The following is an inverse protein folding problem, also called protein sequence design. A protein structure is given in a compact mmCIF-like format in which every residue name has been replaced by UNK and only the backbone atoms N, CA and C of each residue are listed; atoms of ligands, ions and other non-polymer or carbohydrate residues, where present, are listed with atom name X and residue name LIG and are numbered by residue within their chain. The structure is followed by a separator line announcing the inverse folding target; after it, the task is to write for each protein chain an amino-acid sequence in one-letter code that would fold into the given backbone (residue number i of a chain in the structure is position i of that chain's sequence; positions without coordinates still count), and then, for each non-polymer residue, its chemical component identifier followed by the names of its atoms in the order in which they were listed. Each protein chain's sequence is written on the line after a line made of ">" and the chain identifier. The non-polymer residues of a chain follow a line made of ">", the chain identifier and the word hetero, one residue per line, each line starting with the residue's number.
data_IF_921114105838
#
_entry.id   IF_921114105838
#
_cell.length_a   1.000
_cell.length_b   1.000
_cell.length_c   1.000
_cell.angle_alpha   90.00
_cell.angle_beta   90.00
_cell.angle_gamma   90.00
#
_symmetry.space_group_name_H-M   'P 1'
#
loop_
_entity.id
_entity.type
_entity.pdbx_description
1 polymer ?
#
# COMPACT_ATOMS: atom_id res chain seq x y z
N UNK A 1 -26.43 -6.56 29.35
CA UNK A 1 -26.99 -4.97 30.17
C UNK A 1 -27.51 -4.08 29.37
N UNK A 2 -29.06 -3.70 28.88
CA UNK A 2 -30.03 -3.16 28.44
C UNK A 2 -30.43 -2.99 29.62
N UNK A 3 -31.21 -1.89 29.69
CA UNK A 3 -32.08 -0.60 29.10
C UNK A 3 -31.71 0.24 29.84
N UNK A 4 -33.00 1.27 29.75
CA UNK A 4 -32.52 2.75 30.03
C UNK A 4 -32.52 4.14 29.25
N UNK A 5 -33.23 4.74 28.87
CA UNK A 5 -34.55 5.35 29.45
C UNK A 5 -35.46 6.20 28.04
N UNK A 6 -36.40 6.13 27.90
CA UNK A 6 -37.52 7.21 26.96
C UNK A 6 -37.40 8.41 27.86
N UNK A 7 -37.24 9.33 27.44
CA UNK A 7 -37.65 10.89 28.32
C UNK A 7 -38.46 11.89 27.46
N UNK A 8 -39.54 12.22 27.23
CA UNK A 8 -40.38 13.51 26.30
C UNK A 8 -39.77 14.99 26.95
N UNK A 9 -39.77 15.67 25.75
CA UNK A 9 -39.09 16.71 26.00
C UNK A 9 -40.66 17.76 25.80
N UNK A 10 -41.12 18.58 26.75
CA UNK A 10 -42.36 19.18 26.65
C UNK A 10 -42.21 20.39 25.55
N UNK A 11 -43.19 20.63 24.88
CA UNK A 11 -43.73 21.75 23.66
C UNK A 11 -43.92 23.06 24.60
N UNK A 12 -43.71 24.30 23.93
CA UNK A 12 -44.80 25.27 24.39
C UNK A 12 -44.04 27.11 24.33
N UNK A 13 -44.30 27.84 23.16
CA UNK A 13 -43.81 29.11 22.99
C UNK A 13 -42.80 29.55 21.78
N UNK A 14 -43.38 30.49 20.77
CA UNK A 14 -44.05 31.26 20.38
C UNK A 14 -43.84 32.38 20.04
N UNK A 15 -43.29 32.80 18.43
CA UNK A 15 -42.63 34.24 18.36
C UNK A 15 -42.83 34.23 16.77
N UNK A 16 -42.91 35.23 16.31
CA UNK A 16 -43.37 35.22 14.73
C UNK A 16 -42.56 36.15 13.80
N UNK A 17 -42.58 35.99 12.72
CA UNK A 17 -42.61 36.89 11.49
C UNK A 17 -41.59 36.82 10.80
N UNK A 18 -40.87 36.41 9.50
CA UNK A 18 -40.83 37.60 8.06
C UNK A 18 -39.50 37.60 8.05
N UNK A 19 -38.60 36.72 7.07
CA UNK A 19 -37.39 37.25 6.15
C UNK A 19 -36.37 37.51 6.14
N UNK A 20 -35.85 36.59 5.15
CA UNK A 20 -34.49 37.09 4.18
C UNK A 20 -34.27 35.87 3.94
N UNK A 21 -33.43 35.24 2.78
CA UNK A 21 -32.61 34.56 2.22
C UNK A 21 -31.05 34.52 2.88
N UNK A 22 -30.69 32.97 3.17
CA UNK A 22 -29.31 33.35 2.99
C UNK A 22 -28.88 31.55 3.00
N UNK A 23 -28.56 31.37 1.96
CA UNK A 23 -27.96 30.18 1.52
C UNK A 23 -26.74 29.61 2.23
N UNK A 24 -26.49 28.93 3.21
CA UNK A 24 -25.44 28.56 3.56
C UNK A 24 -24.95 26.82 3.04
N UNK A 25 -24.11 27.44 1.96
CA UNK A 25 -23.38 26.33 1.28
C UNK A 25 -22.40 25.27 2.21
N UNK A 26 -22.53 24.05 1.54
CA UNK A 26 -21.13 23.08 1.54
C UNK A 26 -20.28 23.29 2.61
N UNK A 27 -20.01 22.73 3.86
CA UNK A 27 -18.77 21.72 4.07
C UNK A 27 -19.56 20.60 4.15
N UNK A 28 -18.73 19.76 3.25
CA UNK A 28 -17.57 19.57 2.82
C UNK A 28 -16.58 18.07 3.63
N UNK A 29 -17.65 17.69 3.77
CA UNK A 29 -17.02 16.17 4.42
C UNK A 29 -15.49 16.12 3.07
N UNK A 30 -14.32 16.09 3.82
CA UNK A 30 -13.30 15.39 3.25
C UNK A 30 -13.10 13.94 2.92
N UNK A 31 -14.35 13.48 1.68
CA UNK A 31 -14.39 11.75 1.92
C UNK A 31 -12.72 11.39 1.53
N UNK A 32 -12.03 11.18 2.49
CA UNK A 32 -10.90 10.43 2.29
C UNK A 32 -11.06 9.78 0.64
N UNK A 33 -10.32 9.99 0.10
CA UNK A 33 -10.58 9.53 -1.29
C UNK A 33 -10.65 7.91 -2.00
N UNK A 34 -11.62 7.82 -1.94
CA UNK A 34 -12.79 6.40 -2.39
C UNK A 34 -10.70 5.58 -3.16
N UNK A 35 -10.14 4.75 -2.43
CA UNK A 35 -9.24 4.18 -3.13
C UNK A 35 -10.71 3.00 -3.69
N UNK A 36 -10.84 3.63 -5.42
CA UNK A 36 -11.48 2.05 -5.51
C UNK A 36 -9.87 1.56 -6.15
N UNK A 37 -9.94 -0.06 -5.51
CA UNK A 37 -8.87 -0.71 -6.14
C UNK A 37 -9.46 -1.00 -7.55
N UNK A 38 -8.98 -1.30 -8.40
CA UNK A 38 -9.31 -1.50 -9.78
C UNK A 38 -8.37 -2.50 -10.41
N UNK A 39 -8.65 -3.43 -11.82
CA UNK A 39 -7.75 -4.00 -12.24
C UNK A 39 -6.87 -3.68 -12.36
N UNK A 40 -6.73 -1.79 -13.38
CA UNK A 40 -5.86 -1.34 -13.71
C UNK A 40 -4.52 -0.99 -12.52
N UNK A 41 -5.39 0.04 -11.89
CA UNK A 41 -4.46 0.25 -10.28
C UNK A 41 -4.02 -0.96 -10.19
N UNK A 42 -4.15 -2.24 -9.97
CA UNK A 42 -3.33 -3.63 -9.35
C UNK A 42 -1.99 -3.97 -10.09
N UNK A 43 -2.78 -3.71 -11.28
CA UNK A 43 -1.60 -4.17 -12.74
C UNK A 43 -0.64 -3.39 -12.38
N UNK A 44 -0.75 -1.46 -12.78
CA UNK A 44 0.18 -0.41 -12.39
C UNK A 44 1.07 -0.46 -10.98
N UNK A 45 0.72 -1.18 -10.27
CA UNK A 45 1.75 -0.95 -8.68
C UNK A 45 2.29 -2.62 -9.00
N UNK A 46 2.00 -3.80 -9.37
CA UNK A 46 2.56 -4.93 -9.87
C UNK A 46 3.82 -4.43 -10.77
N UNK A 47 3.85 -3.92 -11.47
CA UNK A 47 4.27 -3.18 -12.87
C UNK A 47 5.53 -2.63 -11.72
N UNK A 48 5.14 -1.60 -11.02
CA UNK A 48 6.29 -0.68 -10.12
C UNK A 48 7.16 -1.42 -9.30
N UNK A 49 6.09 -2.41 -8.55
CA UNK A 49 6.92 -3.09 -7.79
C UNK A 49 8.08 -4.04 -8.31
N UNK A 50 8.08 -4.76 -9.47
CA UNK A 50 9.01 -5.35 -10.43
C UNK A 50 10.27 -4.39 -10.76
N UNK A 51 9.72 -3.28 -11.18
CA UNK A 51 10.65 -2.41 -11.64
C UNK A 51 11.58 -1.83 -10.49
N UNK A 52 11.02 -1.73 -9.73
CA UNK A 52 11.39 -1.41 -8.29
C UNK A 52 12.66 -2.50 -7.72
N UNK A 53 11.94 -3.42 -7.72
CA UNK A 53 13.02 -4.63 -7.17
C UNK A 53 14.46 -4.67 -8.18
N UNK A 54 13.92 -4.81 -9.61
CA UNK A 54 14.99 -4.40 -10.29
C UNK A 54 16.04 -3.79 -10.13
N UNK A 55 15.56 -2.18 -9.91
CA UNK A 55 16.37 -1.43 -9.11
C UNK A 55 17.27 -1.43 -8.34
N UNK A 56 16.45 -2.04 -6.96
CA UNK A 56 17.34 -2.36 -6.07
C UNK A 56 18.32 -3.37 -6.38
N UNK A 57 17.90 -4.56 -6.64
CA UNK A 57 18.96 -5.36 -7.53
C UNK A 57 20.19 -5.02 -7.51
N UNK A 58 19.86 -4.22 -8.94
CA UNK A 58 21.29 -3.31 -9.02
C UNK A 58 22.24 -3.07 -8.36
N UNK A 59 21.27 -1.63 -7.74
CA UNK A 59 21.91 -1.29 -6.44
C UNK A 59 22.65 -2.55 -5.55
N UNK A 60 22.22 -3.24 -5.16
CA UNK A 60 22.66 -4.01 -4.11
C UNK A 60 23.97 -4.60 -4.52
N UNK A 61 23.81 -5.30 -5.88
CA UNK A 61 25.14 -6.14 -7.15
C UNK A 61 25.94 -4.98 -6.55
N UNK A 62 25.96 -3.60 -7.16
CA UNK A 62 27.12 -2.70 -7.00
C UNK A 62 27.37 -3.04 -5.49
N UNK A 63 26.80 -2.38 -4.66
CA UNK A 63 27.02 -2.14 -3.22
C UNK A 63 27.90 -3.70 -2.45
N UNK A 64 27.91 -4.66 -3.22
CA UNK A 64 28.41 -5.93 -3.17
C UNK A 64 29.50 -5.50 -3.74
N UNK A 65 30.11 -5.20 -5.25
CA UNK A 65 30.80 -5.09 -5.25
C UNK A 65 32.28 -4.45 -4.85
N UNK A 66 31.36 -2.72 -4.20
CA UNK A 66 32.69 -2.08 -3.46
C UNK A 66 32.68 -2.59 -2.01
N UNK A 67 31.66 -3.78 -1.52
CA UNK A 67 32.81 -4.40 -0.10
C UNK A 67 33.60 -5.27 -0.76
N UNK A 68 33.19 -6.12 -1.61
CA UNK A 68 34.36 -7.19 -1.94
C UNK A 68 35.61 -6.87 -2.08
N UNK A 69 36.17 -5.32 -3.24
CA UNK A 69 36.45 -4.72 -3.36
C UNK A 69 37.80 -3.94 -2.24
N UNK A 70 37.10 -3.88 -0.78
CA UNK A 70 37.37 -3.42 0.33
C UNK A 70 37.89 -5.03 1.01
N UNK A 71 37.44 -6.20 0.75
CA UNK A 71 37.49 -7.52 1.58
C UNK A 71 38.55 -8.27 1.12
N UNK A 72 38.88 -7.86 -0.18
CA UNK A 72 39.75 -8.42 -1.07
C UNK A 72 41.39 -8.92 -0.57
N UNK A 73 42.26 -8.26 0.54
CA UNK A 73 43.13 -7.57 1.02
C UNK A 73 43.73 -8.60 1.80
N UNK A 74 44.68 -8.36 2.35
CA UNK A 74 45.53 -8.05 4.14
C UNK A 74 44.70 -8.70 5.15
N UNK A 75 43.17 -8.21 4.69
CA UNK A 75 42.12 -8.05 6.24
C UNK A 75 42.00 -9.78 6.82
N UNK A 76 42.92 -9.77 8.05
CA UNK A 76 42.84 -10.73 9.22
C UNK A 76 42.75 -10.64 10.42
N UNK A 77 42.39 -11.60 11.15
CA UNK A 77 42.08 -11.54 12.42
C UNK A 77 40.33 -11.37 12.92
N UNK A 78 39.71 -11.65 14.41
CA UNK A 78 39.06 -11.16 14.54
C UNK A 78 38.08 -10.27 14.09
N UNK A 79 38.11 -9.03 14.11
CA UNK A 79 37.39 -7.94 13.43
C UNK A 79 37.14 -8.58 11.65
N UNK A 80 38.15 -9.09 11.12
CA UNK A 80 37.38 -9.41 10.04
C UNK A 80 35.94 -10.28 9.50
N UNK A 81 36.59 -11.46 10.92
CA UNK A 81 35.58 -12.49 10.73
C UNK A 81 33.81 -11.79 11.35
N UNK A 82 34.07 -11.20 12.32
CA UNK A 82 32.74 -10.55 12.43
C UNK A 82 32.18 -9.14 11.11
N UNK A 83 32.95 -9.20 10.80
CA UNK A 83 32.23 -8.16 9.15
C UNK A 83 31.84 -9.42 8.70
N UNK A 84 32.60 -9.92 7.55
CA UNK A 84 32.09 -11.32 7.20
C UNK A 84 30.99 -11.97 7.16
N UNK A 85 30.71 -12.27 9.16
CA UNK A 85 29.42 -12.35 9.53
C UNK A 85 28.34 -11.75 9.03
N UNK A 86 28.69 -9.92 9.47
CA UNK A 86 27.64 -8.83 8.92
C UNK A 86 27.36 -9.16 7.32
N UNK A 87 28.35 -9.62 6.93
CA UNK A 87 28.45 -9.20 5.67
C UNK A 87 27.27 -9.95 4.39
N UNK A 88 27.39 -11.67 5.11
CA UNK A 88 27.05 -12.82 5.01
C UNK A 88 25.18 -12.52 5.17
N UNK A 89 25.15 -12.10 6.85
CA UNK A 89 23.44 -11.27 6.87
C UNK A 89 23.10 -10.70 6.20
N UNK A 90 23.71 -9.07 6.04
CA UNK A 90 23.14 -8.37 4.60
C UNK A 90 23.05 -8.91 3.45
N UNK A 91 23.61 -9.99 2.88
CA UNK A 91 23.61 -10.48 1.45
C UNK A 91 22.21 -11.17 1.32
N UNK A 92 22.09 -12.38 2.42
CA UNK A 92 20.70 -12.84 2.66
C UNK A 92 19.10 -11.83 3.28
N UNK A 93 19.68 -10.82 3.44
CA UNK A 93 18.38 -10.12 3.99
C UNK A 93 18.13 -9.33 2.78
N UNK A 94 19.14 -9.07 1.77
CA UNK A 94 19.07 -8.40 0.33
C UNK A 94 18.10 -9.57 -0.36
N UNK A 95 18.43 -10.71 -0.56
CA UNK A 95 17.94 -11.90 -1.20
C UNK A 95 16.30 -11.95 -0.96
N UNK A 96 15.97 -11.91 0.31
CA UNK A 96 14.95 -11.96 0.81
C UNK A 96 13.92 -10.52 0.53
N UNK A 97 14.64 -9.67 0.59
CA UNK A 97 13.71 -8.13 0.09
C UNK A 97 13.21 -8.44 -1.09
N UNK A 98 14.23 -8.84 -2.31
CA UNK A 98 14.10 -9.17 -3.46
C UNK A 98 12.96 -10.17 -3.66
N UNK A 99 12.95 -11.15 -3.26
CA UNK A 99 11.92 -12.16 -3.15
C UNK A 99 10.71 -11.98 -2.98
N UNK A 100 10.54 -11.27 -1.53
CA UNK A 100 9.25 -10.66 -1.35
C UNK A 100 8.83 -9.34 -2.03
N UNK A 101 9.33 -8.54 -2.69
CA UNK A 101 8.82 -7.80 -3.60
C UNK A 101 8.80 -8.29 -4.93
N UNK A 102 9.22 -9.61 -5.56
CA UNK A 102 8.49 -10.20 -6.90
C UNK A 102 7.28 -11.17 -6.39
N UNK A 103 7.38 -11.45 -5.08
CA UNK A 103 5.87 -11.73 -4.41
C UNK A 103 5.12 -11.06 -4.32
N UNK A 104 5.09 -9.85 -3.99
CA UNK A 104 3.71 -8.83 -3.98
C UNK A 104 3.65 -8.55 -5.43
N UNK A 105 4.43 -7.94 -5.70
CA UNK A 105 3.92 -7.93 -7.53
C UNK A 105 3.14 -8.91 -7.88
N UNK A 106 3.83 -10.11 -8.17
CA UNK A 106 3.09 -11.57 -8.30
C UNK A 106 1.55 -11.57 -7.78
N UNK A 107 1.90 -11.52 -6.54
CA UNK A 107 0.26 -11.39 -5.85
C UNK A 107 -0.53 -10.19 -6.72
N UNK A 108 -0.43 -9.15 -6.40
CA UNK A 108 -0.76 -7.63 -7.43
C UNK A 108 -1.04 -8.00 -8.64
N UNK A 109 -0.67 -9.07 -9.57
CA UNK A 109 -0.58 -9.25 -11.10
C UNK A 109 -2.11 -10.29 -10.84
N UNK A 110 -2.05 -11.10 -10.00
CA UNK A 110 -3.02 -12.30 -9.80
C UNK A 110 -4.64 -11.61 -9.62
N UNK A 111 -4.39 -10.46 -8.12
CA UNK A 111 -5.41 -9.96 -8.18
C UNK A 111 -5.61 -8.84 -9.48
N UNK A 112 -5.23 -8.37 -10.13
CA UNK A 112 -5.67 -7.50 -11.27
C UNK A 112 -6.26 -8.52 -12.04
N UNK A 113 -5.96 -9.84 -12.68
CA UNK A 113 -6.68 -10.56 -13.69
C UNK A 113 -8.19 -11.53 -12.98
N UNK A 114 -8.07 -11.41 -11.76
CA UNK A 114 -9.41 -12.14 -11.05
C UNK A 114 -10.39 -10.76 -10.79
N UNK A 115 -10.24 -9.49 -10.78
CA UNK A 115 -10.96 -8.30 -10.70
C UNK A 115 -11.29 -8.30 -12.15
N UNK A 116 -10.73 -8.34 -13.16
CA UNK A 116 -10.75 -8.22 -14.77
C UNK A 116 -11.54 -9.46 -14.88
N UNK A 117 -12.34 -10.61 -14.24
CA UNK A 117 -12.45 -11.72 -15.62
C UNK A 117 -13.46 -11.34 -14.90
N UNK A 118 -14.07 -11.32 -13.27
CA UNK A 118 -15.24 -10.80 -12.10
C UNK A 118 -16.02 -9.73 -13.36
N UNK A 119 -15.38 -8.66 -13.88
CA UNK A 119 -16.33 -7.41 -14.29
C UNK A 119 -16.35 -7.68 -15.78
N UNK A 120 -15.92 -8.44 -16.21
CA UNK A 120 -16.24 -8.87 -17.93
C UNK A 120 -17.03 -10.28 -17.64
N UNK A 121 -17.70 -10.85 -16.50
CA UNK A 121 -18.54 -12.12 -16.12
C UNK A 121 -20.21 -11.26 -15.92
N UNK A 122 -19.59 -9.67 -14.92
CA UNK A 122 -20.62 -9.25 -14.52
C UNK A 122 -21.17 -8.55 -15.62
N UNK A 123 -20.55 -7.89 -16.84
CA UNK A 123 -20.72 -7.08 -17.83
C UNK A 123 -21.36 -8.34 -18.71
N UNK A 124 -20.83 -9.56 -19.14
CA UNK A 124 -22.24 -10.27 -19.82
C UNK A 124 -22.97 -10.65 -19.57
N UNK A 125 -23.37 -10.44 -18.09
CA UNK A 125 -24.87 -10.75 -17.67
C UNK A 125 -25.66 -9.65 -17.85
N UNK A 126 -25.26 -8.56 -17.68
CA UNK A 126 -26.10 -7.53 -18.36
C UNK A 126 -26.49 -7.22 -20.26
N UNK A 127 -26.01 -7.90 -20.42
CA UNK A 127 -26.16 -8.24 -22.16
C UNK A 127 -26.70 -9.46 -22.85
N UNK A 128 -26.94 -10.50 -21.89
CA UNK A 128 -28.27 -11.72 -21.63
C UNK A 128 -29.34 -11.25 -21.61
#
# INVERSE_FOLDING_TARGET
>A
MLPELCASSKGGHGGDTTGASRVHERSGGRTMADIRVTSDSLSGVSNQLSSGSQSIESQLQNLKSLVDGLVGGDWSGAASQSFQELYSQWDQSAIQLKESLQGISELLSQAALSYEESENSISGTFRG
#
